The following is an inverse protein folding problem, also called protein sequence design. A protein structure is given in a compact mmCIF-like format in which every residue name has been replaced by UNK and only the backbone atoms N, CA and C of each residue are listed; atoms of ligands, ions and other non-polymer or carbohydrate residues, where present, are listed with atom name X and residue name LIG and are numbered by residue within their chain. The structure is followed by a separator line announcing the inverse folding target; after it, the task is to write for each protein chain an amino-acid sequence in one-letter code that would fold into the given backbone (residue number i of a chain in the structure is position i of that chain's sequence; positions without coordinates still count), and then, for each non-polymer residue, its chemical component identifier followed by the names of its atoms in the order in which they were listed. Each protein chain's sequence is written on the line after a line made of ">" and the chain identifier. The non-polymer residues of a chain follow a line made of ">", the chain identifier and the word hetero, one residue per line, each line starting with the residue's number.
data_IF_624663962481
#
_entry.id   IF_624663962481
#
_cell.length_a   1.000
_cell.length_b   1.000
_cell.length_c   1.000
_cell.angle_alpha   90.00
_cell.angle_beta   90.00
_cell.angle_gamma   90.00
#
_symmetry.space_group_name_H-M   'P 1'
#
loop_
_entity.id
_entity.type
_entity.pdbx_description
1 polymer ?
#
# COMPACT_ATOMS: atom_id res chain seq x y z
N UNK A 1 -12.75 33.96 -4.13
CA UNK A 1 -13.35 32.56 -3.97
C UNK A 1 -12.16 31.39 -3.83
N UNK A 2 -12.40 30.96 -2.44
CA UNK A 2 -11.97 30.39 -1.94
C UNK A 2 -12.02 28.54 -2.82
N UNK A 3 -11.48 28.07 -3.51
CA UNK A 3 -11.03 26.55 -4.19
C UNK A 3 -11.86 25.60 -3.08
N UNK A 4 -12.79 25.43 -2.90
CA UNK A 4 -13.31 24.13 -1.46
C UNK A 4 -12.74 23.13 -1.90
N UNK A 5 -11.09 22.87 -1.59
CA UNK A 5 -10.35 21.83 -1.96
C UNK A 5 -11.33 20.41 -1.03
N UNK A 6 -11.36 19.89 -1.92
CA UNK A 6 -12.30 18.17 -1.87
C UNK A 6 -11.39 17.62 -0.60
N UNK A 7 -12.11 17.27 0.22
CA UNK A 7 -11.72 16.91 1.08
C UNK A 7 -10.79 15.48 1.31
N UNK A 8 -9.48 14.80 1.74
CA UNK A 8 -8.99 13.83 1.14
C UNK A 8 -9.63 12.83 1.49
N UNK A 9 -9.47 11.82 0.74
CA UNK A 9 -10.42 10.36 0.83
C UNK A 9 -8.80 9.25 1.47
N UNK A 10 -9.16 8.60 2.76
CA UNK A 10 -8.33 7.48 2.76
C UNK A 10 -8.29 6.36 2.35
N UNK A 11 -7.58 6.20 1.81
CA UNK A 11 -7.48 4.33 1.17
C UNK A 11 -6.72 3.50 2.31
N UNK A 12 -7.53 2.56 2.71
CA UNK A 12 -6.33 1.50 3.77
C UNK A 12 -6.20 0.38 2.59
N UNK A 13 -5.12 -0.33 2.63
CA UNK A 13 -5.16 -1.63 1.76
C UNK A 13 -4.30 -2.46 2.83
N UNK A 14 -4.98 -4.24 3.24
CA UNK A 14 -4.28 -4.87 3.95
C UNK A 14 -5.34 -5.93 4.23
N UNK A 15 -5.32 -6.51 5.04
CA UNK A 15 -5.74 -8.28 5.36
C UNK A 15 -7.67 -7.79 5.79
N UNK A 16 -8.25 -8.91 5.68
CA UNK A 16 -9.38 -9.14 6.22
C UNK A 16 -9.92 -8.58 7.57
N UNK A 17 -10.57 -7.87 7.87
CA UNK A 17 -10.81 -7.81 9.08
C UNK A 17 -10.25 -6.43 9.92
N UNK A 18 -9.73 -5.50 8.68
CA UNK A 18 -9.17 -3.81 8.90
C UNK A 18 -10.23 -3.40 9.62
N UNK A 19 -11.22 -3.54 8.48
CA UNK A 19 -12.13 -2.25 8.22
C UNK A 19 -13.39 -2.43 9.24
N UNK A 20 -13.20 -3.26 10.65
CA UNK A 20 -13.49 -3.39 11.11
C UNK A 20 -13.43 -2.33 12.68
N UNK A 21 -13.56 -1.09 12.33
CA UNK A 21 -12.81 -0.23 12.98
C UNK A 21 -14.10 0.72 14.14
N UNK A 22 -13.72 0.98 15.49
CA UNK A 22 -15.07 1.35 16.29
C UNK A 22 -14.69 3.24 16.08
N UNK A 23 -16.15 3.25 15.66
CA UNK A 23 -16.55 4.85 15.42
C UNK A 23 -16.68 5.00 13.61
N UNK A 24 -16.51 4.16 12.71
CA UNK A 24 -16.93 4.32 11.56
C UNK A 24 -18.34 4.36 11.09
N UNK A 25 -19.04 4.88 10.85
CA UNK A 25 -19.98 5.38 10.56
C UNK A 25 -20.47 5.37 8.45
N UNK A 26 -21.62 5.33 8.19
CA UNK A 26 -22.20 5.47 6.85
C UNK A 26 -21.55 4.09 6.38
N UNK A 27 -21.43 3.14 6.79
CA UNK A 27 -20.36 2.11 5.91
C UNK A 27 -21.35 1.62 4.90
N UNK A 28 -20.53 0.94 3.66
CA UNK A 28 -21.35 -0.02 2.88
C UNK A 28 -20.27 -0.21 2.03
N UNK A 29 -20.45 -2.05 1.53
CA UNK A 29 -19.47 -2.16 0.41
C UNK A 29 -20.24 -1.55 -0.55
N UNK A 30 -19.12 -1.49 -1.91
CA UNK A 30 -19.21 -1.13 -3.13
C UNK A 30 -18.37 -1.62 -3.73
N UNK A 31 -19.07 -1.71 -4.77
CA UNK A 31 -18.22 -2.22 -6.29
C UNK A 31 -18.24 -1.64 -7.31
N UNK A 32 -16.94 -1.47 -7.47
CA UNK A 32 -16.34 -0.58 -7.91
C UNK A 32 -15.81 -1.12 -9.43
N UNK A 33 -16.12 -0.84 -10.30
CA UNK A 33 -15.28 -1.89 -12.11
C UNK A 33 -14.01 -0.81 -12.44
N UNK A 34 -13.26 -1.79 -12.98
CA UNK A 34 -11.96 -1.44 -13.43
C UNK A 34 -11.62 -1.49 -14.92
N UNK A 35 -11.09 -1.08 -16.07
CA UNK A 35 -11.23 -1.37 -17.19
C UNK A 35 -9.53 -2.41 -16.69
N UNK A 36 -8.93 -2.53 -16.13
CA UNK A 36 -7.83 -3.79 -15.53
C UNK A 36 -8.51 -4.81 -15.45
N UNK A 37 -9.66 -5.24 -14.95
CA UNK A 37 -10.27 -6.63 -14.74
C UNK A 37 -10.86 -6.46 -13.58
N UNK A 38 -11.13 -7.49 -12.81
CA UNK A 38 -11.62 -7.76 -11.39
C UNK A 38 -11.08 -7.34 -10.63
N UNK A 39 -11.03 -6.52 -9.40
CA UNK A 39 -10.55 -6.09 -8.52
C UNK A 39 -10.41 -7.45 -6.99
N UNK A 40 -9.33 -7.46 -6.08
CA UNK A 40 -9.93 -8.21 -5.34
C UNK A 40 -10.91 -8.17 -4.19
N UNK A 41 -11.80 -7.92 -4.45
CA UNK A 41 -13.32 -7.82 -3.72
C UNK A 41 -14.06 -6.22 -4.13
N UNK A 42 -14.44 -6.01 -3.51
CA UNK A 42 -15.59 -4.81 -3.43
C UNK A 42 -14.55 -3.70 -2.78
N UNK A 43 -15.18 -2.29 -2.25
CA UNK A 43 -14.57 -1.45 -1.34
C UNK A 43 -15.64 -1.54 -0.53
N UNK A 44 -15.00 -1.46 0.77
CA UNK A 44 -15.88 -1.42 2.20
C UNK A 44 -15.62 0.09 2.48
N UNK A 45 -16.93 1.21 2.21
CA UNK A 45 -16.74 2.59 2.49
C UNK A 45 -17.37 2.92 3.74
N UNK A 46 -16.73 4.20 4.56
CA UNK A 46 -17.18 4.41 5.65
C UNK A 46 -17.06 6.32 6.27
N UNK A 47 -16.99 6.68 7.71
CA UNK A 47 -17.01 7.88 7.51
C UNK A 47 -16.11 7.87 8.93
N UNK A 48 -15.19 8.02 9.88
CA UNK A 48 -14.46 7.94 10.78
C UNK A 48 -14.03 9.94 10.90
N UNK A 49 -14.90 10.60 12.12
CA UNK A 49 -14.81 11.74 12.54
C UNK A 49 -15.03 12.66 11.40
N UNK A 50 -16.11 12.61 10.11
CA UNK A 50 -15.45 13.59 9.61
C UNK A 50 -14.93 12.93 7.90
N UNK A 51 -14.09 11.85 8.24
CA UNK A 51 -13.06 11.68 7.00
C UNK A 51 -13.47 10.38 6.21
N UNK A 52 -13.49 10.41 4.78
CA UNK A 52 -13.99 9.45 4.16
C UNK A 52 -13.15 8.59 3.76
N UNK A 53 -12.85 7.15 4.61
CA UNK A 53 -12.18 5.95 4.55
C UNK A 53 -12.42 4.75 3.58
N UNK A 54 -11.78 4.52 2.39
CA UNK A 54 -11.96 3.36 2.08
C UNK A 54 -11.44 2.45 2.26
N UNK A 55 -12.10 1.00 2.78
CA UNK A 55 -10.96 -0.31 2.62
C UNK A 55 -11.46 -1.01 1.76
N UNK A 56 -9.97 -1.58 1.12
CA UNK A 56 -9.78 -2.72 0.18
C UNK A 56 -9.14 -3.83 0.75
N UNK A 57 -9.45 -5.08 1.05
CA UNK A 57 -9.15 -6.36 1.33
C UNK A 57 -8.45 -6.84 0.39
N UNK A 58 -6.81 -6.72 0.08
CA UNK A 58 -6.01 -7.33 -0.57
C UNK A 58 -6.10 -8.49 -1.15
N UNK A 59 -6.37 -9.50 -0.26
CA UNK A 59 -6.29 -10.86 -0.41
C UNK A 59 -8.12 -11.18 -0.89
N UNK A 60 -8.82 -10.09 -1.15
CA UNK A 60 -10.31 -10.90 -0.84
C UNK A 60 -10.76 -11.07 0.35
N UNK A 61 -12.22 -11.23 1.05
CA UNK A 61 -12.73 -11.57 2.24
C UNK A 61 -12.80 -13.20 1.86
N UNK A 62 -11.66 -13.83 3.07
CA UNK A 62 -11.68 -14.94 3.21
C UNK A 62 -10.32 -15.07 2.44
N UNK A 63 -8.95 -14.31 1.72
CA UNK A 63 -8.20 -14.70 1.58
C UNK A 63 -7.98 -15.64 0.52
N UNK A 64 -9.02 -15.38 -0.81
CA UNK A 64 -8.77 -16.34 -1.47
C UNK A 64 -7.90 -16.31 -2.41
N UNK A 65 -7.14 -14.79 -2.83
CA UNK A 65 -6.15 -14.40 -3.51
C UNK A 65 -4.72 -14.77 -3.07
N UNK A 66 -3.91 -15.59 -3.47
CA UNK A 66 -2.64 -15.38 -3.39
C UNK A 66 -2.05 -14.60 -3.90
N UNK A 67 -0.60 -14.08 -3.31
CA UNK A 67 0.20 -12.60 -3.71
C UNK A 67 0.37 -12.33 -5.41
N UNK A 68 0.69 -13.35 -6.11
CA UNK A 68 0.46 -12.82 -6.91
C UNK A 68 -0.71 -13.46 -8.02
N UNK A 69 -1.62 -13.67 -7.55
CA UNK A 69 -2.75 -13.50 -8.21
C UNK A 69 -3.87 -12.33 -7.65
N UNK A 70 -3.01 -11.54 -7.07
CA UNK A 70 -3.76 -10.35 -6.70
C UNK A 70 -3.78 -9.11 -7.95
N UNK A 71 -4.85 -8.99 -8.41
CA UNK A 71 -4.82 -7.91 -9.67
C UNK A 71 -4.78 -6.70 -9.05
N UNK A 72 -3.52 -6.29 -9.11
CA UNK A 72 -2.77 -5.25 -8.63
C UNK A 72 -3.38 -3.52 -8.88
N UNK A 73 -3.41 -3.45 -10.62
CA UNK A 73 -3.75 -2.65 -11.01
C UNK A 73 -5.37 -2.09 -10.98
N UNK A 74 -6.27 -3.39 -10.95
CA UNK A 74 -7.45 -2.81 -10.58
C UNK A 74 -7.85 -2.50 -9.42
N UNK A 75 -6.69 -3.41 -8.52
CA UNK A 75 -7.10 -2.39 -6.92
C UNK A 75 -6.81 -1.48 -6.59
N UNK A 76 -5.75 -0.64 -7.53
CA UNK A 76 -5.22 0.67 -7.25
C UNK A 76 -6.14 1.57 -8.21
N UNK A 77 -6.88 1.28 -9.14
CA UNK A 77 -7.20 1.72 -10.05
C UNK A 77 -8.88 1.83 -9.53
N UNK A 78 -9.47 0.96 -8.75
CA UNK A 78 -10.86 1.57 -8.16
C UNK A 78 -10.61 2.25 -7.37
N UNK A 79 -9.49 2.28 -6.30
CA UNK A 79 -9.71 3.02 -5.15
C UNK A 79 -9.63 4.58 -5.69
N UNK A 80 -8.16 4.76 -6.99
CA UNK A 80 -8.66 6.05 -7.25
C UNK A 80 -9.67 6.68 -8.09
N UNK A 81 -10.75 5.61 -8.58
CA UNK A 81 -11.87 5.89 -8.75
C UNK A 81 -13.06 6.29 -7.54
N UNK A 82 -12.61 5.58 -6.34
CA UNK A 82 -13.42 6.35 -5.08
C UNK A 82 -13.35 7.54 -4.73
N UNK A 83 -11.79 8.16 -5.33
CA UNK A 83 -11.15 9.44 -5.04
C UNK A 83 -10.60 9.71 -4.08
N UNK A 84 -9.99 8.20 -3.75
CA UNK A 84 -8.60 8.13 -3.05
C UNK A 84 -7.09 8.82 -3.25
N UNK A 85 -6.84 10.04 -2.05
CA UNK A 85 -5.70 10.33 -2.44
C UNK A 85 -4.58 9.79 -1.75
N UNK A 86 -4.69 9.29 -0.79
CA UNK A 86 -3.74 9.13 0.25
C UNK A 86 -4.05 7.25 0.56
N UNK A 87 -3.27 6.28 0.77
CA UNK A 87 -2.86 4.99 0.53
C UNK A 87 -2.45 4.66 1.70
N UNK A 88 -2.90 4.10 2.93
CA UNK A 88 -2.21 3.26 4.04
C UNK A 88 -2.42 2.37 3.59
N UNK A 89 -0.95 1.16 3.38
CA UNK A 89 -0.87 -0.06 3.19
C UNK A 89 -0.74 -0.84 4.63
N UNK A 90 -1.08 -1.99 4.95
CA UNK A 90 -0.52 -2.35 6.07
C UNK A 90 -0.59 -4.08 5.51
N UNK A 91 0.93 -4.34 6.03
CA UNK A 91 0.81 -5.96 5.50
C UNK A 91 1.69 -6.43 6.75
N UNK A 92 1.95 -7.48 6.90
CA UNK A 92 1.91 -8.61 7.58
C UNK A 92 3.70 -8.70 6.82
N UNK A 93 4.75 -8.71 7.93
CA UNK A 93 6.09 -8.74 6.98
C UNK A 93 7.04 -10.22 8.18
N UNK A 94 8.01 -11.26 7.93
CA UNK A 94 9.01 -11.64 8.21
C UNK A 94 10.17 -10.16 8.85
N UNK A 95 10.87 -10.10 9.75
CA UNK A 95 12.04 -9.43 9.79
C UNK A 95 13.63 -10.05 9.67
N UNK A 96 14.64 -9.30 9.24
CA UNK A 96 15.87 -9.59 8.76
C UNK A 96 16.58 -9.26 10.20
N UNK A 97 16.17 -8.28 10.81
CA UNK A 97 17.24 -7.65 11.90
C UNK A 97 16.16 -7.90 13.61
N UNK A 98 17.63 -8.33 14.43
CA UNK A 98 17.25 -8.81 15.84
C UNK A 98 16.21 -7.87 16.79
N UNK A 99 16.49 -6.66 16.64
CA UNK A 99 15.84 -5.24 16.88
C UNK A 99 14.62 -4.70 16.86
N UNK A 100 14.56 -5.82 15.07
CA UNK A 100 12.84 -5.56 14.70
C UNK A 100 12.14 -7.11 15.19
N UNK A 101 11.41 -7.09 16.58
CA UNK A 101 10.83 -7.99 16.58
C UNK A 101 9.56 -8.42 16.49
N UNK A 102 9.40 -9.85 16.51
CA UNK A 102 7.53 -9.56 16.47
C UNK A 102 6.52 -8.92 17.08
N UNK A 103 5.37 -7.89 16.35
CA UNK A 103 4.59 -7.04 17.34
C UNK A 103 5.29 -5.46 16.92
N UNK A 104 6.62 -5.64 16.40
CA UNK A 104 6.88 -4.60 15.71
C UNK A 104 6.38 -3.50 14.88
N UNK A 105 6.42 -2.44 14.28
CA UNK A 105 5.22 -1.60 13.11
C UNK A 105 6.85 -1.09 12.40
N UNK A 106 7.16 -1.58 11.67
CA UNK A 106 7.95 -0.42 10.29
C UNK A 106 7.66 -0.07 9.27
N UNK A 107 7.25 1.81 9.78
CA UNK A 107 7.10 2.22 8.46
C UNK A 107 8.44 2.42 7.51
N UNK A 108 7.73 2.01 6.56
CA UNK A 108 9.14 1.74 5.52
C UNK A 108 9.43 2.91 4.66
N UNK A 109 10.21 3.13 3.91
CA UNK A 109 10.66 4.08 3.01
C UNK A 109 11.42 3.82 1.55
N UNK A 110 11.41 2.43 1.97
CA UNK A 110 12.30 1.63 0.58
C UNK A 110 12.45 0.35 0.53
N UNK A 111 11.93 0.02 -1.02
CA UNK A 111 11.65 -1.04 -1.38
C UNK A 111 12.64 -1.80 -2.18
N UNK A 112 13.17 -3.58 -2.20
CA UNK A 112 13.51 -3.58 -3.40
C UNK A 112 12.20 -4.90 -3.93
N UNK A 113 11.90 -4.85 -5.28
CA UNK A 113 11.16 -5.76 -5.77
C UNK A 113 12.21 -6.59 -6.50
N UNK A 114 11.92 -7.83 -5.56
CA UNK A 114 11.85 -9.39 -6.06
C UNK A 114 10.76 -10.04 -6.83
N UNK A 115 9.59 -9.56 -7.25
CA UNK A 115 8.88 -10.71 -7.89
C UNK A 115 8.86 -10.12 -9.30
N UNK A 116 8.14 -11.22 -10.06
CA UNK A 116 8.30 -11.34 -11.69
C UNK A 116 7.49 -11.76 -12.38
N UNK A 117 6.26 -12.29 -11.63
CA UNK A 117 4.78 -12.95 -12.69
C UNK A 117 3.62 -12.10 -12.71
N UNK A 118 3.64 -10.39 -12.13
CA UNK A 118 2.98 -9.41 -11.86
C UNK A 118 2.84 -8.47 -12.94
N UNK A 119 2.05 -7.53 -12.93
CA UNK A 119 1.88 -6.37 -14.21
C UNK A 119 2.12 -5.23 -13.21
N UNK A 120 3.39 -4.83 -13.45
CA UNK A 120 4.02 -3.88 -12.38
C UNK A 120 4.05 -2.26 -12.88
N UNK A 121 2.69 -2.45 -14.14
CA UNK A 121 2.95 -0.45 -14.67
C UNK A 121 1.14 -0.45 -15.39
N UNK A 122 0.67 0.07 -14.97
CA UNK A 122 -0.82 1.04 -16.07
C UNK A 122 -0.15 1.08 -17.42
N UNK A 123 1.02 1.75 -17.93
CA UNK A 123 1.83 2.15 -18.81
C UNK A 123 2.20 0.77 -19.85
N UNK A 124 2.35 1.19 -20.97
CA UNK A 124 3.31 0.14 -21.55
C UNK A 124 3.19 0.35 -23.08
N UNK A 125 3.00 -0.81 -23.70
CA UNK A 125 2.68 -1.13 -24.78
C UNK A 125 1.34 0.20 -25.41
N UNK A 126 1.92 1.19 -26.66
CA UNK A 126 0.92 2.45 -27.08
C UNK A 126 0.92 3.29 -26.30
N UNK A 127 1.36 3.43 -24.89
CA UNK A 127 1.21 4.43 -24.02
C UNK A 127 2.45 4.27 -23.20
N UNK A 128 3.73 4.89 -22.94
CA UNK A 128 5.04 4.69 -21.98
C UNK A 128 4.71 5.96 -21.04
N UNK A 129 5.21 5.76 -19.88
CA UNK A 129 5.62 6.78 -19.11
C UNK A 129 6.53 6.42 -18.23
N UNK A 130 7.53 7.13 -17.77
CA UNK A 130 8.72 6.88 -16.91
C UNK A 130 8.41 7.78 -15.51
N UNK A 131 7.94 7.10 -14.20
CA UNK A 131 7.51 7.63 -13.07
C UNK A 131 9.16 7.70 -12.01
N UNK A 132 9.05 7.99 -11.41
CA UNK A 132 10.41 8.40 -10.70
C UNK A 132 10.44 7.40 -8.90
N UNK A 133 11.13 6.47 -9.29
CA UNK A 133 10.68 5.01 -7.92
C UNK A 133 11.76 5.70 -6.71
N UNK A 134 12.65 7.00 -6.68
CA UNK A 134 13.38 7.16 -6.01
C UNK A 134 13.56 7.29 -4.24
N UNK A 135 12.23 7.58 -4.41
CA UNK A 135 11.25 8.09 -2.93
C UNK A 135 10.05 6.84 -3.44
N UNK A 136 9.76 6.08 -3.25
CA UNK A 136 8.32 5.44 -3.64
C UNK A 136 7.43 5.60 -2.22
N UNK A 137 8.01 5.78 -1.44
CA UNK A 137 6.54 6.52 -0.15
C UNK A 137 6.94 7.82 0.22
N UNK A 138 5.17 8.04 0.56
CA UNK A 138 5.29 9.47 1.03
C UNK A 138 6.02 9.93 1.97
N UNK A 139 6.75 10.83 2.20
CA UNK A 139 7.36 10.95 4.07
C UNK A 139 6.15 11.87 4.59
N UNK A 140 5.51 12.51 4.38
CA UNK A 140 4.17 13.13 5.18
C UNK A 140 3.20 12.22 5.77
N UNK A 141 2.80 11.34 5.08
CA UNK A 141 2.27 9.81 5.37
C UNK A 141 2.88 9.12 6.28
N UNK A 142 4.61 8.78 6.04
CA UNK A 142 5.58 7.83 6.88
C UNK A 142 5.69 8.63 8.29
N UNK A 143 5.64 9.60 8.00
CA UNK A 143 5.46 10.73 9.68
C UNK A 143 4.61 10.75 10.44
N UNK A 144 3.18 11.09 9.74
CA UNK A 144 2.33 10.77 10.42
C UNK A 144 1.99 9.50 10.90
N UNK A 145 2.23 8.47 10.09
CA UNK A 145 1.50 6.85 10.88
C UNK A 145 2.73 6.74 12.20
N UNK A 146 3.97 7.60 12.19
CA UNK A 146 5.29 7.24 12.61
C UNK A 146 4.59 7.95 14.01
N UNK A 147 4.53 8.99 13.82
CA UNK A 147 3.74 9.96 15.35
C UNK A 147 2.24 9.03 15.68
N UNK A 148 1.65 8.95 14.95
CA UNK A 148 0.65 8.04 15.48
C UNK A 148 0.67 6.72 16.70
N UNK A 149 1.32 6.43 15.59
CA UNK A 149 1.95 4.87 16.13
C UNK A 149 2.52 5.03 18.08
N UNK A 150 3.46 6.10 17.50
CA UNK A 150 4.38 6.45 18.97
C UNK A 150 3.69 6.89 20.38
N UNK A 151 2.49 7.58 19.61
CA UNK A 151 1.29 8.29 20.66
C UNK A 151 0.64 6.85 21.15
N UNK A 152 0.00 5.79 20.18
CA UNK A 152 -0.34 4.44 20.66
C UNK A 152 0.32 3.83 21.64
N UNK A 153 1.50 4.02 21.74
CA UNK A 153 2.35 3.12 22.53
C UNK A 153 2.92 2.11 21.91
N UNK A 154 2.38 2.22 20.68
CA UNK A 154 3.25 1.21 19.77
C UNK A 154 4.78 1.30 19.78
N UNK A 155 5.42 -0.16 19.46
CA UNK A 155 6.32 -0.22 19.38
C UNK A 155 7.07 0.10 17.87
N UNK A 156 7.51 1.06 17.06
CA UNK A 156 7.61 1.26 15.96
C UNK A 156 9.02 2.05 15.51
N UNK A 157 9.07 1.34 14.22
CA UNK A 157 10.80 1.46 13.45
C UNK A 157 10.24 2.57 12.36
N UNK A 158 11.38 3.49 12.06
CA UNK A 158 11.06 4.11 10.63
C UNK A 158 12.28 3.79 9.79
N UNK A 159 12.29 4.04 8.91
CA UNK A 159 13.25 4.36 7.49
C UNK A 159 13.46 2.67 6.94
N UNK A 160 12.74 1.73 7.14
CA UNK A 160 13.04 0.23 7.14
C UNK A 160 13.16 0.24 5.35
N UNK A 161 13.79 -0.91 4.73
CA UNK A 161 13.52 -1.64 3.71
C UNK A 161 13.25 -2.46 3.80
N UNK A 162 11.97 -2.84 2.79
CA UNK A 162 10.83 -3.88 2.69
C UNK A 162 11.29 -4.31 1.08
N UNK A 163 11.90 -6.06 1.28
CA UNK A 163 12.21 -6.83 0.12
C UNK A 163 10.34 -7.69 0.24
N UNK A 164 10.18 -6.95 -1.34
CA UNK A 164 8.88 -8.17 -1.66
C UNK A 164 8.94 -9.50 -2.92
N UNK A 165 8.93 -10.05 -1.94
CA UNK A 165 9.29 -11.38 -2.52
C UNK A 165 7.80 -11.37 -3.81
N UNK A 166 8.15 -12.52 -4.54
CA UNK A 166 6.51 -13.47 -5.28
C UNK A 166 5.64 -14.02 -4.20
N UNK A 167 6.17 -15.05 -3.43
CA UNK A 167 5.51 -15.93 -2.76
C UNK A 167 4.84 -16.79 -3.94
N UNK A 168 3.81 -17.94 -3.22
CA UNK A 168 3.60 -18.03 -1.88
C UNK A 168 4.09 -19.14 -0.90
N UNK A 169 5.09 -19.63 -1.24
CA UNK A 169 6.18 -20.20 -0.44
C UNK A 169 7.05 -18.83 0.51
N UNK A 170 7.23 -19.18 1.98
CA UNK A 170 8.00 -18.47 2.45
C UNK A 170 9.81 -18.49 1.96
N UNK A 171 10.87 -17.89 1.68
CA UNK A 171 12.33 -18.11 1.80
C UNK A 171 12.66 -19.23 2.25
N UNK A 172 13.62 -20.01 1.60
CA UNK A 172 14.44 -20.87 1.65
C UNK A 172 15.52 -19.86 2.80
N UNK A 173 16.40 -20.43 3.58
CA UNK A 173 17.41 -20.03 4.19
C UNK A 173 18.69 -19.21 3.22
N UNK A 174 19.36 -19.91 2.62
CA UNK A 174 19.40 -19.34 1.26
C UNK A 174 19.49 -17.97 0.91
N UNK A 175 18.35 -17.46 0.83
CA UNK A 175 17.02 -16.49 0.26
C UNK A 175 17.40 -15.29 1.80
N UNK A 176 16.90 -16.39 2.21
CA UNK A 176 17.07 -14.99 3.67
C UNK A 176 18.13 -14.48 4.02
N UNK A 177 19.37 -15.61 3.68
CA UNK A 177 20.63 -14.78 4.78
C UNK A 177 21.13 -13.86 3.13
N UNK A 178 20.51 -13.93 2.00
CA UNK A 178 21.07 -13.78 0.86
C UNK A 178 20.51 -11.88 1.01
N UNK A 179 18.95 -11.90 1.68
CA UNK A 179 18.65 -10.31 1.60
C UNK A 179 18.86 -10.07 2.81
N UNK A 180 19.66 -10.79 3.71
CA UNK A 180 20.00 -9.87 4.80
C UNK A 180 21.16 -9.26 4.64
N UNK A 181 22.37 -10.15 3.50
CA UNK A 181 23.32 -9.78 3.34
C UNK A 181 22.88 -8.43 2.21
N UNK A 182 21.88 -8.07 1.66
CA UNK A 182 21.86 -6.63 0.63
C UNK A 182 20.88 -5.32 1.77
N UNK A 183 21.05 -5.58 3.53
CA UNK A 183 20.84 -5.01 4.64
C UNK A 183 19.26 -4.33 4.30
N UNK A 184 18.64 -5.73 3.51
CA UNK A 184 17.15 -5.36 3.51
C UNK A 184 16.40 -5.43 5.37
N UNK A 185 15.35 -4.87 5.98
CA UNK A 185 14.88 -4.42 6.93
C UNK A 185 13.87 -5.70 7.21
N UNK A 186 13.23 -6.06 5.96
CA UNK A 186 11.71 -6.75 6.40
C UNK A 186 11.37 -7.26 5.19
N UNK A 187 10.71 -8.75 5.23
CA UNK A 187 10.37 -9.33 3.82
C UNK A 187 8.90 -9.88 3.72
N UNK A 188 8.11 -8.90 2.85
CA UNK A 188 7.11 -9.54 2.70
C UNK A 188 6.51 -10.12 1.57
N UNK A 189 5.37 -9.85 1.16
CA UNK A 189 5.05 -11.00 -0.77
C UNK A 189 4.14 -9.49 -1.19
N UNK A 190 3.45 -8.53 -1.07
CA UNK A 190 2.34 -7.70 -1.28
C UNK A 190 2.47 -6.29 -1.63
N UNK A 191 3.71 -5.67 -0.67
CA UNK A 191 3.39 -4.15 -1.98
C UNK A 191 4.16 -3.94 -2.67
N UNK A 192 5.16 -4.64 -3.69
CA UNK A 192 4.66 -4.51 -5.13
C UNK A 192 4.22 -5.74 -6.15
N UNK A 193 3.76 -4.94 -6.66
CA UNK A 193 3.96 -3.87 -7.76
C UNK A 193 3.10 -2.91 -7.05
N UNK A 194 2.35 -3.19 -5.51
CA UNK A 194 1.23 -1.84 -5.15
C UNK A 194 1.56 -0.26 -5.36
N UNK A 195 2.56 -0.23 -4.90
CA UNK A 195 3.52 1.06 -4.38
C UNK A 195 3.74 1.72 -5.44
N UNK A 196 4.34 0.52 -7.06
CA UNK A 196 4.54 1.60 -7.83
C UNK A 196 3.41 1.86 -8.62
N UNK A 197 2.45 1.01 -8.68
CA UNK A 197 1.21 1.77 -9.48
C UNK A 197 0.46 2.91 -8.19
N UNK A 198 0.31 2.91 -7.24
CA UNK A 198 0.13 4.19 -6.30
C UNK A 198 0.97 4.95 -6.67
N UNK A 199 1.64 5.07 -6.52
CA UNK A 199 2.71 5.79 -7.25
C UNK A 199 2.15 6.31 -8.97
N UNK A 200 2.13 5.75 -9.92
CA UNK A 200 1.81 5.81 -11.46
C UNK A 200 0.18 6.59 -11.59
N UNK A 201 -0.55 6.04 -10.46
CA UNK A 201 -2.01 6.66 -10.26
C UNK A 201 -2.10 7.96 -9.46
N UNK A 202 -0.54 8.85 -9.49
CA UNK A 202 -0.48 10.10 -8.34
C UNK A 202 -1.44 10.09 -7.01
N UNK A 203 -1.30 9.04 -6.28
CA UNK A 203 -1.79 8.89 -4.74
C UNK A 203 -0.27 8.91 -3.93
N UNK A 204 -0.29 9.56 -2.85
CA UNK A 204 0.11 9.44 -1.77
C UNK A 204 -0.24 8.14 -0.95
N UNK A 205 1.37 7.16 -1.28
CA UNK A 205 1.06 5.81 -0.49
C UNK A 205 2.49 5.77 0.92
N UNK A 206 1.70 5.33 1.62
CA UNK A 206 2.88 4.75 2.63
C UNK A 206 2.63 3.08 3.13
N UNK A 207 3.37 2.63 3.70
CA UNK A 207 3.00 1.22 4.46
C UNK A 207 3.14 1.35 5.63
N UNK A 208 2.74 0.34 6.83
CA UNK A 208 2.98 -0.01 7.53
C UNK A 208 3.64 -1.56 7.69
N UNK A 209 4.57 -2.21 7.44
CA UNK A 209 5.30 -3.26 7.93
C UNK A 209 4.97 -3.77 9.49
N UNK A 210 4.25 -5.24 9.28
CA UNK A 210 3.90 -5.18 10.72
C UNK A 210 4.63 -6.73 10.73
N UNK A 211 5.40 -6.53 12.14
CA UNK A 211 6.44 -7.98 12.07
C UNK A 211 5.56 -9.04 12.82
N UNK A 212 5.73 -10.11 12.78
CA UNK A 212 5.43 -11.04 12.51
C UNK A 212 5.52 -12.40 13.05
N UNK A 213 7.12 -12.63 12.35
CA UNK A 213 8.16 -13.31 12.67
C UNK A 213 9.80 -12.74 12.22
N UNK A 214 10.81 -13.74 12.54
CA UNK A 214 12.13 -13.33 12.03
C UNK A 214 12.47 -13.96 10.66
N UNK A 215 11.39 -14.16 10.00
CA UNK A 215 11.70 -15.11 8.04
C UNK A 215 12.89 -16.33 9.37
N UNK A 216 13.68 -17.19 8.26
CA UNK A 216 14.27 -17.99 8.59
C UNK A 216 15.30 -18.34 9.15
N UNK A 217 16.17 -17.24 9.28
CA UNK A 217 17.75 -16.80 9.32
C UNK A 217 17.70 -16.89 10.68
N UNK A 218 16.82 -16.71 11.82
CA UNK A 218 16.93 -16.71 13.19
C UNK A 218 17.25 -17.83 13.72
N UNK A 219 18.44 -18.22 14.67
CA UNK A 219 19.09 -19.72 15.41
C UNK A 219 18.38 -20.18 15.98
N UNK A 220 17.34 -19.44 17.13
CA UNK A 220 16.51 -19.77 18.46
C UNK A 220 14.52 -19.64 17.97
N UNK A 221 14.57 -19.42 16.94
CA UNK A 221 13.61 -19.36 16.66
C UNK A 221 13.27 -20.11 15.36
N UNK A 222 12.19 -21.15 15.64
CA UNK A 222 12.02 -22.19 14.47
C UNK A 222 11.65 -21.85 13.36
N UNK A 223 11.40 -23.07 12.25
CA UNK A 223 10.89 -22.24 11.32
C UNK A 223 9.78 -21.90 11.02
N UNK A 224 9.33 -20.77 10.18
CA UNK A 224 8.31 -19.98 10.34
C UNK A 224 7.00 -20.71 10.34
N UNK A 225 6.37 -21.06 12.12
CA UNK A 225 5.08 -21.70 12.15
C UNK A 225 3.99 -21.15 11.54
N UNK A 226 2.92 -21.06 10.66
CA UNK A 226 1.56 -20.71 10.20
C UNK A 226 0.92 -20.36 11.98
N UNK A 227 0.80 -20.92 13.21
CA UNK A 227 -0.08 -20.68 13.97
C UNK A 227 0.59 -20.24 15.02
N UNK A 228 2.02 -20.02 15.13
CA UNK A 228 2.65 -18.73 15.61
C UNK A 228 2.14 -17.07 14.93
N UNK A 229 2.36 -17.27 13.43
CA UNK A 229 2.31 -15.93 12.87
C UNK A 229 0.64 -15.46 13.11
N UNK A 230 -0.46 -16.24 13.16
CA UNK A 230 -1.63 -16.26 13.28
C UNK A 230 -1.93 -15.47 14.71
N UNK A 231 -1.38 -15.56 15.65
CA UNK A 231 -1.07 -15.51 17.09
C UNK A 231 -1.00 -13.72 17.03
N UNK A 232 0.31 -13.84 16.39
CA UNK A 232 0.90 -12.12 16.52
C UNK A 232 0.04 -11.15 15.27
N UNK A 233 -0.46 -11.60 14.57
CA UNK A 233 -1.34 -11.63 13.77
C UNK A 233 -2.67 -11.07 14.10
N UNK A 234 -3.09 -11.70 14.96
CA UNK A 234 -4.09 -10.76 15.88
C UNK A 234 -3.94 -9.94 16.59
N UNK A 235 -3.13 -9.89 17.15
CA UNK A 235 -2.69 -8.68 18.16
C UNK A 235 -2.25 -7.06 17.01
N UNK A 236 -1.61 -7.25 15.65
CA UNK A 236 -1.02 -6.56 15.13
C UNK A 236 -2.82 -6.15 14.07
N UNK A 237 -3.33 -6.61 14.25
CA UNK A 237 -4.60 -6.31 13.17
C UNK A 237 -5.06 -5.39 14.19
N UNK A 238 -5.08 -5.30 15.90
CA UNK A 238 -6.15 -5.00 16.17
C UNK A 238 -5.34 -3.49 16.96
N UNK A 239 -3.79 -3.39 16.70
CA UNK A 239 -3.06 -2.19 16.92
C UNK A 239 -3.31 -1.73 15.40
N UNK A 240 -3.24 -2.29 14.38
CA UNK A 240 -3.51 -1.83 12.83
C UNK A 240 -4.85 -0.72 13.10
N UNK A 241 -6.06 -1.32 13.54
CA UNK A 241 -6.84 -0.61 13.59
C UNK A 241 -6.81 0.48 14.59
N UNK A 242 -6.39 0.57 15.24
CA UNK A 242 -6.39 1.44 16.52
C UNK A 242 -5.20 2.77 15.56
N UNK A 243 -4.38 2.34 15.06
CA UNK A 243 -3.47 3.02 14.18
C UNK A 243 -3.71 3.88 13.27
N UNK A 244 -4.88 2.72 12.18
CA UNK A 244 -5.85 4.14 11.39
C UNK A 244 -6.83 4.73 11.72
N UNK A 245 -7.17 4.52 13.04
CA UNK A 245 -8.34 5.11 13.80
C UNK A 245 -7.80 6.52 14.33
N UNK A 246 -6.94 6.36 14.84
CA UNK A 246 -5.95 7.76 15.29
C UNK A 246 -5.10 8.17 13.75
N UNK A 247 -5.15 7.80 13.00
CA UNK A 247 -3.93 8.62 12.35
C UNK A 247 -5.19 9.03 10.95
N UNK A 248 -5.75 8.85 10.51
CA UNK A 248 -6.77 8.84 9.35
C UNK A 248 -7.70 10.58 9.08
N UNK A 249 -7.90 11.18 10.48
CA UNK A 249 -8.24 12.21 10.61
C UNK A 249 -7.23 13.16 10.70
N UNK A 250 -6.31 12.75 11.44
CA UNK A 250 -5.13 13.69 11.45
C UNK A 250 -4.41 13.87 9.63
N UNK A 251 -4.37 12.96 9.23
CA UNK A 251 -3.72 12.91 8.15
C UNK A 251 -4.78 14.06 6.97
N UNK A 252 -6.64 13.73 7.01
CA UNK A 252 -7.15 14.45 6.25
C UNK A 252 -7.01 15.88 6.75
N UNK A 253 -7.35 16.09 7.86
CA UNK A 253 -7.06 17.59 8.23
C UNK A 253 -5.79 18.62 8.19
N UNK A 254 -4.90 17.46 7.97
CA UNK A 254 -3.74 18.36 7.57
C UNK A 254 -2.75 18.39 6.63
N UNK A 255 -3.63 17.81 5.26
CA UNK A 255 -2.93 17.56 4.15
C UNK A 255 -3.29 18.79 3.37
N UNK A 256 -2.07 18.96 2.88
CA UNK A 256 -2.04 20.34 2.37
C UNK A 256 -2.67 19.93 0.52
N UNK A 257 -3.14 21.18 -0.49
CA UNK A 257 -3.66 21.49 -1.49
C UNK A 257 -2.80 20.26 -2.39
N UNK A 258 -1.33 20.48 -2.60
CA UNK A 258 -0.60 19.64 -3.29
C UNK A 258 0.42 19.07 -2.56
N UNK A 259 0.54 17.77 -2.51
CA UNK A 259 1.71 17.03 -1.94
C UNK A 259 3.19 17.61 -1.76
N UNK A 260 3.55 18.22 -1.00
CA UNK A 260 5.10 18.88 -0.61
C UNK A 260 5.76 17.60 -1.39
N UNK A 261 6.16 16.45 -1.64
CA UNK A 261 6.51 15.52 -2.12
C UNK A 261 6.44 15.20 -3.59
N UNK A 262 5.34 15.81 -4.11
CA UNK A 262 5.31 15.98 -5.30
C UNK A 262 4.36 14.62 -5.98
N UNK A 263 3.64 13.48 -5.01
CA UNK A 263 3.28 12.45 -5.18
C UNK A 263 2.08 12.32 -6.39
N UNK A 264 1.31 13.70 -6.31
CA UNK A 264 -0.09 14.20 -7.15
C UNK A 264 0.39 14.76 -8.16
N UNK A 265 1.71 14.80 -8.64
CA UNK A 265 2.17 15.37 -9.80
C UNK A 265 3.17 14.66 -10.45
N UNK A 266 3.53 13.99 -10.03
CA UNK A 266 4.48 12.55 -10.62
C UNK A 266 4.48 12.46 -12.16
N UNK A 267 3.22 12.55 -12.97
CA UNK A 267 2.79 12.45 -14.44
C UNK A 267 3.16 13.66 -14.87
N UNK A 268 3.63 14.31 -14.41
CA UNK A 268 3.42 16.15 -14.99
C UNK A 268 4.66 15.86 -16.34
N UNK A 269 5.88 15.20 -15.95
CA UNK A 269 6.63 14.80 -16.84
C UNK A 269 7.27 14.10 -17.01
N UNK A 270 6.40 12.72 -16.96
CA UNK A 270 6.40 11.06 -17.14
C UNK A 270 6.29 10.42 -18.45
N UNK A 271 5.12 11.45 -19.19
CA UNK A 271 4.98 10.77 -20.63
C UNK A 271 5.85 10.64 -21.63
N UNK A 272 6.31 9.72 -22.07
CA UNK A 272 7.26 9.49 -23.58
C UNK A 272 6.33 9.73 -24.95
N UNK A 273 5.59 8.50 -24.67
CA UNK A 273 4.85 8.96 -26.05
C UNK A 273 4.55 9.74 -26.70
N UNK A 274 4.39 10.16 -27.70
CA UNK A 274 4.36 11.85 -28.52
C UNK A 274 2.49 11.14 -28.46
N UNK A 275 2.00 12.50 -28.58
CA UNK A 275 0.11 12.74 -28.78
C UNK A 275 -0.01 11.99 -29.61
N UNK A 276 0.40 12.00 -30.95
CA UNK A 276 -0.30 11.04 -32.31
C UNK A 276 0.01 9.89 -32.11
N UNK A 277 1.08 9.43 -31.37
CA UNK A 277 1.45 7.87 -31.29
C UNK A 277 0.49 7.09 -30.15
N UNK A 278 -0.07 8.05 -29.69
CA UNK A 278 -1.09 7.22 -28.67
C UNK A 278 -1.58 6.39 -28.59
N UNK A 279 -1.90 5.09 -28.19
CA UNK A 279 -2.98 4.13 -28.52
C UNK A 279 -4.60 4.41 -27.83
N UNK A 280 -5.08 4.72 -28.68
CA UNK A 280 -6.50 5.10 -28.22
C UNK A 280 -7.38 4.51 -27.11
N UNK A 281 -7.10 2.79 -27.26
CA UNK A 281 -7.71 1.63 -26.25
C UNK A 281 -6.86 1.70 -24.65
N UNK A 282 -5.82 2.31 -25.00
CA UNK A 282 -5.02 2.22 -23.74
C UNK A 282 -5.24 3.53 -23.12
N UNK A 283 -5.03 4.75 -23.56
CA UNK A 283 -5.90 5.83 -23.28
C UNK A 283 -7.18 5.77 -22.43
N UNK A 284 -8.26 5.06 -22.93
CA UNK A 284 -9.57 4.86 -22.36
C UNK A 284 -9.60 4.25 -21.43
N UNK A 285 -8.29 3.45 -20.90
CA UNK A 285 -7.89 2.79 -19.96
C UNK A 285 -7.31 3.68 -18.53
N UNK A 286 -6.81 4.58 -19.30
CA UNK A 286 -6.19 5.57 -17.96
C UNK A 286 -6.84 6.54 -17.51
N UNK A 287 -8.15 6.77 -17.66
CA UNK A 287 -9.24 7.56 -17.52
C UNK A 287 -9.15 8.48 -16.07
N UNK A 288 -8.77 6.91 -15.09
CA UNK A 288 -9.07 7.68 -13.84
C UNK A 288 -7.40 7.76 -12.90
N UNK A 289 -6.72 6.97 -13.57
CA UNK A 289 -5.14 6.78 -13.65
C UNK A 289 -4.34 8.38 -13.65
N UNK A 290 -4.56 8.51 -15.00
CA UNK A 290 -3.48 9.59 -15.62
C UNK A 290 -4.59 10.71 -16.29
N UNK A 291 -5.83 10.58 -15.80
CA UNK A 291 -6.85 11.96 -16.75
C UNK A 291 -6.56 13.25 -16.59
N UNK A 292 -5.81 13.52 -15.12
CA UNK A 292 -5.21 15.19 -14.90
C UNK A 292 -4.33 15.26 -15.73
N UNK A 293 -3.43 14.61 -16.66
CA UNK A 293 -2.46 15.06 -17.79
C UNK A 293 -2.95 14.87 -18.93
N UNK A 294 -3.79 13.77 -19.10
CA UNK A 294 -4.70 13.31 -20.37
C UNK A 294 -5.25 14.48 -21.21
N UNK A 295 -6.23 15.41 -20.06
CA UNK A 295 -7.56 15.73 -20.34
C UNK A 295 -8.62 15.36 -20.13
N UNK A 296 -8.53 13.94 -20.01
CA UNK A 296 -9.97 13.06 -20.15
C UNK A 296 -11.29 13.20 -18.66
#
# INVERSE_FOLDING_TARGET
>A
MSEKHARPVIGVLGGSGLYEIEGLTDTAWIRVESPWGTPSDEIFTGVLEGTKIVFLPRHGRGHVHAPSDINYRANIDILKRAGVTDVISLSAVGSFREELAPGTFVVVDQFIDRTFARDKSFFGHGMVAHVSMANPVCSRLGDALEASARTLGLDVARNGTYLCMEGPQFSSRAESELYRSWKCDVIGMTNMPEAKLAREAEMCYATVAMVTDYDCWHPHHDDVEVADIIKVLTQNADNARALVRSVAPQIASARPAACPHGCDRVLDAAMITAPDARDPKRLAKLDAVAGRVLGA
#
